data_IF_607100297002
#
_entry.id   IF_607100297002
#
_cell.length_a   1.000
_cell.length_b   1.000
_cell.length_c   1.000
_cell.angle_alpha   90.00
_cell.angle_beta   90.00
_cell.angle_gamma   90.00
#
_symmetry.space_group_name_H-M   'P 1'
#
loop_
_entity.id
_entity.type
_entity.pdbx_description
1 polymer ?
#
# COMPACT_ATOMS: atom_id res chain seq x y z
N UNK A 1 -8.58 8.59 14.54
CA UNK A 1 -8.77 8.11 13.65
C UNK A 1 -7.09 7.07 13.29
N UNK A 2 -7.20 6.00 13.33
CA UNK A 2 -5.78 4.69 12.84
C UNK A 2 -5.44 4.59 11.83
N UNK A 3 -4.60 5.32 10.62
CA UNK A 3 -4.12 4.52 9.41
C UNK A 3 -3.30 4.26 9.83
N UNK A 4 -2.76 2.98 8.79
CA UNK A 4 -1.88 2.11 9.03
C UNK A 4 -1.33 1.83 7.20
N UNK A 5 -0.34 1.98 7.11
CA UNK A 5 0.42 1.55 5.27
C UNK A 5 1.19 0.21 5.29
N UNK A 6 1.22 -0.25 4.74
CA UNK A 6 2.14 -1.83 4.50
C UNK A 6 2.28 -2.18 3.50
N UNK A 7 3.34 -2.48 3.18
CA UNK A 7 4.13 -3.27 2.00
C UNK A 7 3.85 -4.90 2.80
N UNK A 8 2.72 -6.17 2.15
CA UNK A 8 2.70 -6.98 2.96
C UNK A 8 3.49 -8.09 2.51
N UNK A 9 4.05 -7.93 1.50
CA UNK A 9 5.29 -8.83 0.94
C UNK A 9 4.69 -10.41 0.64
N UNK A 10 3.46 -10.27 -0.04
CA UNK A 10 2.40 -11.54 -0.64
C UNK A 10 1.83 -11.93 0.63
N UNK A 11 2.43 -12.03 2.13
CA UNK A 11 1.94 -12.93 3.09
C UNK A 11 3.28 -13.32 3.58
N UNK A 12 4.46 -13.40 3.35
CA UNK A 12 5.63 -14.08 3.76
C UNK A 12 5.95 -14.55 5.04
N UNK A 13 5.22 -13.58 5.60
CA UNK A 13 5.22 -14.06 7.32
C UNK A 13 3.53 -14.30 7.97
N UNK A 14 3.07 -14.56 7.21
CA UNK A 14 1.91 -14.87 7.87
C UNK A 14 1.44 -14.99 8.74
N UNK A 15 1.49 -15.48 10.20
CA UNK A 15 1.20 -15.49 11.41
C UNK A 15 1.50 -14.44 11.66
N UNK A 16 2.84 -14.07 12.06
CA UNK A 16 2.92 -12.38 12.63
C UNK A 16 2.51 -11.33 11.71
N UNK A 17 1.84 -11.33 10.92
CA UNK A 17 0.94 -10.22 9.87
C UNK A 17 -0.37 -10.54 10.17
N UNK A 18 -1.05 -11.72 10.40
CA UNK A 18 -2.30 -11.55 10.67
C UNK A 18 -2.86 -11.04 12.06
N UNK A 19 -1.54 -11.81 13.33
CA UNK A 19 -1.75 -10.93 14.63
C UNK A 19 -1.47 -9.67 14.44
N UNK A 20 -0.43 -9.40 13.75
CA UNK A 20 -0.33 -7.80 13.77
C UNK A 20 -1.72 -6.96 13.24
N UNK A 21 -2.11 -7.70 12.32
CA UNK A 21 -3.51 -7.08 11.44
C UNK A 21 -4.74 -6.87 12.88
N UNK A 22 -4.95 -8.04 13.60
CA UNK A 22 -5.73 -7.89 14.69
C UNK A 22 -5.89 -6.45 15.56
N UNK A 23 -4.35 -6.91 16.02
CA UNK A 23 -3.87 -6.33 17.41
C UNK A 23 -3.83 -4.55 17.07
N UNK A 24 -3.39 -4.15 15.77
CA UNK A 24 -3.01 -2.47 15.46
C UNK A 24 -4.29 -1.72 15.28
N UNK A 25 -5.15 -2.54 16.04
CA UNK A 25 -6.92 -1.47 15.51
C UNK A 25 -7.23 -0.64 14.93
N UNK A 26 -6.57 -0.60 13.77
CA UNK A 26 -6.53 0.25 12.44
C UNK A 26 -7.61 0.84 12.04
N UNK A 27 -8.40 1.75 11.99
CA UNK A 27 -9.54 2.26 11.22
C UNK A 27 -9.45 2.16 9.73
N UNK A 28 -8.64 2.17 9.21
CA UNK A 28 -8.09 2.70 7.66
C UNK A 28 -6.43 1.88 7.64
N UNK A 29 -6.49 0.67 6.95
CA UNK A 29 -5.53 -0.25 6.85
C UNK A 29 -5.17 -0.21 5.42
N UNK A 30 -4.36 -0.15 4.52
CA UNK A 30 -3.19 0.46 3.77
C UNK A 30 -2.86 -0.64 2.83
N UNK A 31 -3.06 -1.57 1.97
CA UNK A 31 -1.61 -2.61 1.76
C UNK A 31 -1.03 -2.64 0.58
N UNK A 32 0.06 -2.73 0.39
CA UNK A 32 0.77 -3.35 -1.12
C UNK A 32 0.98 -4.74 -0.96
N UNK A 33 1.30 -5.33 -2.40
CA UNK A 33 1.20 -6.62 -2.64
C UNK A 33 0.97 -8.05 -1.75
N UNK A 34 -0.23 -7.33 -2.21
CA UNK A 34 -2.07 -8.44 -2.01
C UNK A 34 -2.22 -8.92 -2.81
N UNK A 35 -2.24 -10.35 -2.59
CA UNK A 35 -2.96 -11.51 -3.74
C UNK A 35 -4.18 -12.09 -3.23
N UNK A 36 -5.09 -12.72 -4.82
CA UNK A 36 -6.53 -12.52 -3.77
C UNK A 36 -6.76 -14.50 -5.61
N UNK A 37 -6.50 -15.56 -4.96
CA UNK A 37 -6.68 -16.37 -5.55
C UNK A 37 -7.18 -17.06 -4.78
N UNK A 38 -8.84 -17.34 -5.33
CA UNK A 38 -10.14 -17.43 -4.22
C UNK A 38 -10.17 -19.06 -5.12
N UNK A 39 -9.98 -19.81 -5.90
CA UNK A 39 -10.20 -21.20 -6.37
C UNK A 39 -8.76 -21.68 -6.00
N UNK A 40 -7.67 -20.92 -4.80
CA UNK A 40 -6.47 -21.91 -4.20
C UNK A 40 -6.78 -22.66 -3.29
N UNK A 41 -6.81 -24.19 -3.12
CA UNK A 41 -7.10 -24.89 -2.16
C UNK A 41 -5.59 -24.66 -0.83
N UNK A 42 -4.48 -24.92 -0.93
CA UNK A 42 -3.40 -24.79 -0.46
C UNK A 42 -3.46 -23.24 0.43
N UNK A 43 -3.36 -22.36 0.43
CA UNK A 43 -3.37 -21.03 1.29
C UNK A 43 -2.38 -20.90 0.97
N UNK A 44 -0.93 -21.64 0.87
CA UNK A 44 0.57 -21.49 -0.29
C UNK A 44 0.58 -21.67 -1.33
N UNK A 45 0.82 -20.37 -1.99
CA UNK A 45 1.78 -20.99 -3.32
C UNK A 45 2.96 -20.32 -3.45
N UNK A 46 3.44 -20.60 -4.59
CA UNK A 46 5.31 -19.92 -5.21
C UNK A 46 4.87 -19.18 -6.11
N UNK A 47 5.29 -18.16 -6.08
CA UNK A 47 5.47 -17.24 -7.42
C UNK A 47 6.78 -17.61 -7.76
N UNK A 48 6.56 -17.85 -9.08
CA UNK A 48 7.67 -17.43 -10.16
C UNK A 48 8.18 -17.06 -11.41
N UNK A 49 8.83 -15.86 -10.85
CA UNK A 49 9.67 -15.03 -12.35
C UNK A 49 10.88 -15.50 -12.51
N UNK A 50 11.70 -15.36 -13.73
CA UNK A 50 13.06 -14.82 -13.73
C UNK A 50 13.85 -15.83 -12.70
N UNK A 51 13.68 -17.04 -12.52
CA UNK A 51 14.42 -17.66 -12.10
C UNK A 51 14.74 -17.27 -10.04
N UNK A 52 13.62 -16.76 -10.20
CA UNK A 52 13.19 -16.50 -8.35
C UNK A 52 11.85 -17.43 -7.97
N UNK A 53 12.24 -17.98 -7.13
CA UNK A 53 10.95 -18.67 -6.35
C UNK A 53 10.33 -17.61 -4.63
N UNK A 54 9.27 -17.29 -4.67
CA UNK A 54 8.63 -16.88 -3.60
C UNK A 54 7.31 -17.42 -3.11
N UNK A 55 7.60 -18.08 -1.94
CA UNK A 55 6.40 -18.64 -1.31
C UNK A 55 5.30 -17.08 -0.83
N UNK A 56 4.03 -17.19 -1.31
CA UNK A 56 2.80 -16.26 -0.95
C UNK A 56 1.61 -17.18 -0.80
N UNK A 57 1.15 -16.24 0.38
CA UNK A 57 -0.56 -16.30 0.77
C UNK A 57 -1.54 -16.20 -0.55
N UNK A 58 -1.68 -17.51 -0.97
CA UNK A 58 -2.47 -17.49 -2.82
C UNK A 58 -3.57 -16.65 -2.42
N UNK A 59 -4.55 -16.12 -1.46
CA UNK A 59 -5.48 -15.49 -1.05
C UNK A 59 -5.56 -14.63 0.39
N UNK A 60 -4.31 -14.21 0.38
CA UNK A 60 -3.81 -12.80 1.42
C UNK A 60 -5.47 -11.94 1.97
N UNK A 61 -5.51 -11.34 0.61
CA UNK A 61 -7.28 -10.41 0.97
C UNK A 61 -8.45 -11.24 1.32
N UNK A 62 -8.71 -12.36 1.15
CA UNK A 62 -9.67 -12.72 2.14
C UNK A 62 -8.92 -13.40 3.28
N UNK A 63 -7.88 -13.43 3.97
CA UNK A 63 -7.52 -14.21 4.79
C UNK A 63 -7.25 -12.87 6.13
N UNK A 64 -6.89 -11.41 5.36
CA UNK A 64 -6.51 -10.86 6.19
C UNK A 64 -8.64 -9.74 6.62
N UNK A 65 -9.20 -10.29 5.59
CA UNK A 65 -10.46 -9.87 5.66
C UNK A 65 -11.48 -10.48 6.66
N UNK A 66 -11.05 -12.27 6.71
CA UNK A 66 -11.33 -12.78 7.81
C UNK A 66 -10.70 -12.63 9.42
N UNK A 67 -9.49 -12.12 8.91
CA UNK A 67 -8.81 -11.11 10.39
C UNK A 67 -9.53 -10.04 10.97
N UNK A 68 -10.14 -9.08 10.25
CA UNK A 68 -10.86 -7.71 10.33
C UNK A 68 -12.60 -8.20 9.76
N UNK A 69 -13.24 -8.81 10.73
CA UNK A 69 -14.69 -9.19 10.41
C UNK A 69 -15.51 -7.41 10.26
N UNK A 70 -14.52 -6.64 11.07
CA UNK A 70 -15.25 -5.00 11.45
C UNK A 70 -14.87 -4.04 10.61
N UNK A 71 -14.42 -4.79 9.30
CA UNK A 71 -13.85 -4.02 8.39
C UNK A 71 -15.12 -4.02 6.62
N UNK A 72 -14.96 -3.31 6.13
CA UNK A 72 -15.03 -3.33 4.57
C UNK A 72 -13.97 -3.53 4.27
N UNK A 73 -13.61 -4.50 2.94
CA UNK A 73 -12.36 -4.71 1.78
C UNK A 73 -12.45 -4.75 0.65
N UNK A 74 -11.50 -3.39 0.34
CA UNK A 74 -11.77 -3.19 -1.05
C UNK A 74 -10.30 -3.98 -1.32
N UNK A 75 -10.21 -4.44 -2.97
CA UNK A 75 -8.98 -5.01 -3.52
C UNK A 75 -9.12 -4.39 -5.13
N UNK A 76 -8.04 -3.28 -5.39
CA UNK A 76 -7.63 -3.04 -6.74
C UNK A 76 -6.39 -3.99 -7.13
N UNK A 77 -6.61 -4.36 -8.28
CA UNK A 77 -5.36 -5.48 -9.03
C UNK A 77 -5.12 -4.99 -10.21
N UNK A 78 -4.03 -4.69 -9.69
CA UNK A 78 -2.48 -4.17 -11.62
C UNK A 78 -2.51 -5.32 -12.09
N UNK A 79 -2.32 -6.82 -11.81
CA UNK A 79 -2.29 -8.17 -12.80
C UNK A 79 -3.17 -9.35 -12.58
N UNK A 80 -3.31 -10.02 -13.26
CA UNK A 80 -3.71 -11.72 -13.49
C UNK A 80 -2.41 -12.52 -13.93
N UNK A 81 -1.54 -12.63 -12.95
CA UNK A 81 -0.69 -14.46 -13.37
C UNK A 81 -0.90 -15.55 -12.66
N UNK A 82 0.25 -16.07 -12.55
CA UNK A 82 0.03 -17.52 -12.44
C UNK A 82 1.02 -17.83 -10.77
N UNK A 83 0.28 -18.45 -10.01
CA UNK A 83 1.02 -18.85 -8.69
C UNK A 83 1.20 -20.36 -9.49
N UNK A 84 1.93 -21.23 -8.64
CA UNK A 84 1.88 -22.37 -7.92
C UNK A 84 1.80 -23.42 -6.91
N UNK A 85 0.59 -24.08 -6.91
CA UNK A 85 0.56 -25.11 -5.81
C UNK A 85 1.25 -26.47 -6.14
N UNK A 86 2.49 -26.77 -5.47
CA UNK A 86 3.47 -28.11 -5.91
C UNK A 86 3.36 -27.54 -7.91
N UNK A 87 3.15 -28.22 -8.50
CA UNK A 87 2.93 -28.17 -10.49
C UNK A 87 1.61 -27.55 -10.84
N UNK A 88 0.52 -27.47 -9.42
CA UNK A 88 -0.66 -26.68 -10.18
C UNK A 88 -0.43 -25.32 -10.65
N UNK A 89 -0.61 -24.97 -11.63
CA UNK A 89 -1.11 -23.85 -12.16
C UNK A 89 -1.92 -23.17 -11.68
N UNK A 90 -2.16 -21.92 -11.16
CA UNK A 90 -3.34 -21.25 -10.15
C UNK A 90 -3.19 -19.93 -10.59
N UNK A 91 -4.35 -19.02 -11.22
CA UNK A 91 -4.38 -17.88 -11.47
C UNK A 91 -4.92 -17.10 -10.17
N UNK A 92 -4.12 -16.10 -10.19
CA UNK A 92 -4.05 -15.45 -8.89
C UNK A 92 -4.29 -13.90 -9.95
N UNK A 93 -4.62 -12.61 -9.08
CA UNK A 93 -4.53 -11.28 -8.93
C UNK A 93 -3.63 -10.72 -7.79
N UNK A 94 -2.70 -9.80 -8.58
CA UNK A 94 -1.95 -8.92 -7.37
C UNK A 94 -2.50 -7.52 -7.32
N UNK A 95 -2.13 -7.10 -6.32
CA UNK A 95 -2.27 -5.83 -6.32
C UNK A 95 -2.56 -4.80 -4.65
N UNK A 96 -3.34 -3.93 -4.69
CA UNK A 96 -3.71 -3.05 -3.43
C UNK A 96 -4.94 -3.42 -2.33
N UNK A 97 -4.59 -3.63 -1.33
CA UNK A 97 -6.02 -3.69 -0.84
C UNK A 97 -6.08 -2.83 0.69
N UNK A 98 -7.53 -2.25 0.43
CA UNK A 98 -7.73 -1.37 1.85
C UNK A 98 -8.40 -2.12 2.46
N UNK A 99 -8.57 -1.85 4.27
CA UNK A 99 -9.85 -2.13 4.82
C UNK A 99 -10.15 -0.99 5.81
N UNK A 100 -11.49 -0.69 5.50
CA UNK A 100 -12.18 0.33 6.56
C UNK A 100 -12.69 -0.16 7.28
N UNK A 101 -12.91 0.39 8.78
CA UNK A 101 -13.87 0.17 10.24
C UNK A 101 -14.69 0.46 9.61
N UNK A 102 -16.01 -0.42 9.64
CA UNK A 102 -17.54 -0.46 9.23
C UNK A 102 -17.99 0.71 10.72
N UNK A 103 -17.57 1.02 11.39
CA UNK A 103 -17.89 2.88 11.84
C UNK A 103 -17.81 3.99 11.20
N UNK A 104 -16.78 3.43 10.28
CA UNK A 104 -16.90 5.02 9.32
C UNK A 104 -17.38 4.99 7.78
N UNK A 105 -17.82 5.74 7.12
CA UNK A 105 -18.31 5.33 5.76
C UNK A 105 -16.98 5.85 4.75
N UNK A 106 -16.88 5.12 3.49
CA UNK A 106 -16.70 5.37 2.74
C UNK A 106 -17.50 6.28 1.81
N UNK A 107 -17.06 7.54 1.39
CA UNK A 107 -18.55 8.53 1.05
C UNK A 107 -17.84 8.85 -0.49
N UNK A 108 -16.38 8.66 -0.82
CA UNK A 108 -16.16 8.80 -2.42
C UNK A 108 -15.13 8.15 -2.28
N UNK A 109 -14.80 7.57 -3.71
CA UNK A 109 -13.44 6.33 -4.02
C UNK A 109 -13.33 6.51 -5.49
N UNK A 110 -11.86 6.54 -5.93
CA UNK A 110 -11.24 6.00 -6.90
C UNK A 110 -10.16 5.58 -7.38
N UNK A 111 -10.18 4.43 -8.24
CA UNK A 111 -9.03 3.17 -8.14
C UNK A 111 -8.61 3.65 -9.41
N UNK A 112 -7.13 4.03 -9.71
CA UNK A 112 -6.39 4.11 -11.48
C UNK A 112 -5.10 3.59 -11.21
N UNK A 113 -4.59 4.02 -12.57
CA UNK A 113 -3.29 3.27 -13.18
C UNK A 113 -2.40 4.43 -12.59
N UNK A 114 -1.08 4.39 -11.93
CA UNK A 114 -0.72 5.61 -11.83
C UNK A 114 0.84 5.11 -12.61
N UNK A 115 0.62 3.57 -13.58
CA UNK A 115 2.30 3.58 -14.50
C UNK A 115 1.39 1.87 -14.88
N UNK A 116 1.38 2.15 -16.77
CA UNK A 116 1.06 1.53 -16.90
C UNK A 116 -0.56 0.99 -17.04
N UNK A 117 -1.10 -0.10 -17.02
CA UNK A 117 -2.14 -0.49 -17.10
C UNK A 117 -2.64 -2.23 -17.17
N UNK A 118 -4.08 -2.22 -16.62
CA UNK A 118 -4.27 -4.10 -16.16
C UNK A 118 -3.38 -4.91 -17.01
N UNK A 119 -3.08 -5.66 -16.44
CA UNK A 119 -1.99 -7.01 -17.32
C UNK A 119 -3.48 -7.96 -16.88
N UNK A 120 -3.79 -8.41 -17.75
CA UNK A 120 -4.89 -9.71 -18.22
C UNK A 120 -3.99 -11.04 -18.03
N UNK A 121 -3.23 -11.11 -18.56
CA UNK A 121 -2.46 -11.83 -18.86
C UNK A 121 -0.70 -12.07 -18.49
N UNK A 122 -0.58 -12.80 -17.46
CA UNK A 122 0.86 -12.52 -16.90
C UNK A 122 0.85 -11.23 -15.81
N UNK A 123 2.19 -11.26 -15.25
CA UNK A 123 2.37 -10.07 -13.77
C UNK A 123 2.94 -8.84 -14.79
N UNK A 124 2.96 -8.48 -16.20
CA UNK A 124 3.04 -7.45 -16.85
C UNK A 124 4.71 -7.41 -17.14
N UNK A 125 4.83 -6.46 -18.10
CA UNK A 125 6.22 -6.11 -18.13
C UNK A 125 6.75 -5.18 -17.30
N UNK A 126 8.34 -5.41 -16.85
CA UNK A 126 9.01 -4.64 -16.23
C UNK A 126 9.19 -3.17 -16.83
N UNK A 127 8.98 -2.06 -15.84
CA UNK A 127 8.45 -1.84 -15.04
C UNK A 127 7.07 -2.05 -15.02
N UNK A 128 6.65 -2.99 -13.82
CA UNK A 128 5.61 -3.96 -13.84
C UNK A 128 4.61 -2.78 -13.12
N UNK A 129 2.91 -2.70 -13.96
CA UNK A 129 2.08 -2.37 -13.98
C UNK A 129 1.56 -1.59 -12.16
N UNK A 130 1.36 -0.50 -12.22
CA UNK A 130 1.15 0.30 -10.81
C UNK A 130 0.15 1.24 -10.61
N UNK A 131 -1.12 1.19 -9.71
CA UNK A 131 -2.11 1.17 -9.42
C UNK A 131 -2.07 2.16 -8.34
N UNK A 132 -2.98 3.32 -7.51
CA UNK A 132 -3.06 3.92 -6.51
C UNK A 132 -4.72 3.61 -6.11
N UNK A 133 -5.44 3.53 -4.86
CA UNK A 133 -6.39 3.84 -4.43
C UNK A 133 -6.73 5.22 -3.65
N UNK A 134 -7.46 5.73 -3.98
CA UNK A 134 -7.91 7.15 -3.05
C UNK A 134 -9.21 6.94 -2.60
N UNK A 135 -9.86 7.28 -1.51
CA UNK A 135 -11.20 7.39 -0.52
C UNK A 135 -11.25 8.52 -0.14
N UNK A 136 -12.31 8.61 0.56
CA UNK A 136 -12.54 9.56 1.47
C UNK A 136 -13.94 9.16 2.47
N UNK A 137 -13.18 8.90 3.62
CA UNK A 137 -13.96 8.75 4.90
C UNK A 137 -14.53 9.12 5.55
N UNK A 138 -15.54 9.42 6.16
CA UNK A 138 -16.18 9.71 7.09
C UNK A 138 -16.49 9.30 8.38
N UNK A 139 -16.02 10.07 9.53
CA UNK A 139 -16.23 9.56 10.58
C UNK A 139 -17.63 10.09 11.31
N UNK A 140 -17.92 9.42 11.95
CA UNK A 140 -19.30 9.63 12.59
C UNK A 140 -18.95 10.25 14.01
N UNK A 141 -17.91 9.68 14.57
CA UNK A 141 -17.89 9.80 16.07
C UNK A 141 -17.43 11.12 15.80
N UNK A 142 -16.62 12.22 14.96
CA UNK A 142 -16.06 13.49 15.03
C UNK A 142 -16.95 14.14 13.84
N UNK A 143 -17.78 13.77 13.32
CA UNK A 143 -18.62 14.36 12.52
C UNK A 143 -17.81 15.54 11.09
N UNK A 144 -16.79 14.54 10.73
CA UNK A 144 -15.57 14.73 9.59
C UNK A 144 -14.96 14.15 8.44
N UNK A 145 -15.13 14.43 8.00
CA UNK A 145 -14.28 13.66 6.13
C UNK A 145 -12.69 13.89 6.67
N UNK A 146 -11.77 12.96 5.95
CA UNK A 146 -10.42 13.16 5.62
C UNK A 146 -10.55 12.01 3.57
N UNK A 147 -9.44 12.39 3.03
CA UNK A 147 -8.79 11.68 1.95
C UNK A 147 -7.89 11.31 2.16
N UNK A 148 -8.22 9.75 1.96
CA UNK A 148 -6.65 8.74 2.17
C UNK A 148 -6.58 8.03 0.96
N UNK A 149 -5.46 8.57 0.45
CA UNK A 149 -4.96 7.80 -1.40
C UNK A 149 -3.36 6.98 -0.66
N UNK A 150 -3.43 5.87 -1.38
CA UNK A 150 -1.99 4.95 -1.30
C UNK A 150 -1.65 4.18 -2.28
N UNK A 151 -0.94 4.26 -2.71
CA UNK A 151 -0.13 3.10 -3.77
C UNK A 151 1.12 2.20 -3.84
N UNK A 152 1.37 1.57 -4.93
CA UNK A 152 2.61 0.44 -4.30
C UNK A 152 3.38 1.33 -6.34
N UNK A 153 4.34 1.96 -5.55
CA UNK A 153 4.87 2.61 -6.46
C UNK A 153 5.62 1.40 -7.69
N UNK A 154 6.55 2.55 -8.43
CA UNK A 154 6.99 1.65 -9.88
C UNK A 154 8.51 1.00 -9.00
N UNK A 155 8.58 -0.33 -9.45
CA UNK A 155 9.44 -0.71 -9.55
C UNK A 155 10.82 -0.19 -10.35
N UNK A 156 11.93 -0.15 -10.56
CA UNK A 156 12.73 0.62 -11.78
C UNK A 156 14.12 -0.60 -11.43
N UNK A 157 14.38 -1.47 -12.03
CA UNK A 157 15.26 -2.63 -12.45
C UNK A 157 16.17 -1.76 -12.01
N UNK A 158 16.79 -0.69 -12.63
CA UNK A 158 17.85 0.51 -12.50
C UNK A 158 18.47 1.12 -10.96
N UNK A 159 16.92 0.97 -10.46
CA UNK A 159 17.37 1.40 -8.81
C UNK A 159 15.84 1.99 -8.62
N UNK A 160 16.52 3.25 -7.41
CA UNK A 160 15.49 4.21 -6.69
C UNK A 160 15.18 5.39 -7.45
N UNK A 161 16.40 5.76 -8.15
CA UNK A 161 17.00 7.21 -8.76
C UNK A 161 15.31 7.46 -9.56
N UNK A 162 15.11 8.87 -9.73
CA UNK A 162 14.27 9.54 -10.14
C UNK A 162 14.65 9.41 -11.61
N UNK A 163 13.73 9.11 -12.62
CA UNK A 163 13.10 8.37 -13.99
C UNK A 163 11.46 9.61 -14.65
N UNK A 164 11.69 9.55 -15.55
CA UNK A 164 10.24 10.47 -16.31
C UNK A 164 9.30 9.67 -15.69
N UNK A 165 9.66 8.13 -16.07
CA UNK A 165 7.94 7.12 -15.43
C UNK A 165 7.99 7.51 -13.92
N UNK A 166 8.48 7.85 -13.25
CA UNK A 166 8.79 7.84 -11.85
C UNK A 166 7.72 9.70 -11.54
N UNK A 167 8.04 11.07 -12.04
CA UNK A 167 7.68 11.64 -12.34
C UNK A 167 6.17 11.95 -12.89
N UNK A 168 5.62 10.92 -13.82
CA UNK A 168 4.38 10.49 -14.78
C UNK A 168 3.90 9.69 -13.52
N UNK A 169 4.29 8.75 -12.75
CA UNK A 169 3.46 8.43 -12.02
C UNK A 169 2.91 9.63 -10.36
N UNK A 170 4.05 10.29 -9.96
CA UNK A 170 3.73 11.67 -9.27
C UNK A 170 2.50 12.35 -9.43
N UNK A 171 2.72 12.33 -11.11
CA UNK A 171 1.37 13.38 -11.70
C UNK A 171 0.12 12.81 -11.40
N UNK A 172 0.25 11.43 -12.11
CA UNK A 172 -1.32 10.48 -12.11
C UNK A 172 -1.38 10.43 -10.45
N UNK A 173 -0.86 10.14 -10.02
CA UNK A 173 -1.26 9.99 -8.40
C UNK A 173 -1.99 11.22 -7.82
N UNK A 174 -1.02 12.76 -8.53
CA UNK A 174 -1.66 13.75 -8.09
C UNK A 174 -3.33 14.25 -8.49
N UNK A 175 -3.41 14.03 -9.82
CA UNK A 175 -4.73 13.57 -10.06
C UNK A 175 -5.67 12.69 -10.00
N UNK A 176 -5.17 11.41 -9.33
CA UNK A 176 -5.90 10.59 -9.30
C UNK A 176 -6.54 10.75 -7.63
N UNK A 177 -6.19 11.85 -6.55
CA UNK A 177 -6.36 12.48 -5.57
C UNK A 177 -7.17 13.30 -6.08
N UNK A 178 -6.87 14.29 -6.74
CA UNK A 178 -7.87 15.46 -7.30
C UNK A 178 -9.46 15.24 -7.39
N UNK A 179 -9.06 14.12 -8.12
CA UNK A 179 -11.14 13.17 -8.04
C UNK A 179 -11.40 12.96 -7.19
N UNK A 180 -11.19 13.04 -5.61
CA UNK A 180 -11.99 12.80 -4.61
C UNK A 180 -11.46 13.45 -3.77
N UNK A 181 -10.68 14.31 -3.19
CA UNK A 181 -9.98 15.00 -2.39
C UNK A 181 -10.60 16.89 -2.78
N UNK A 182 -11.56 17.33 -1.50
CA UNK A 182 -12.42 18.30 -2.24
C UNK A 182 -11.72 19.28 -1.93
N UNK A 183 -10.21 19.49 -1.43
CA UNK A 183 -9.32 20.57 -0.85
C UNK A 183 -9.34 21.20 0.06
N UNK A 184 -10.31 21.18 1.02
CA UNK A 184 -11.16 21.85 2.44
C UNK A 184 -10.55 21.09 3.44
N UNK A 185 -10.34 19.67 3.36
CA UNK A 185 -10.08 18.77 4.46
C UNK A 185 -8.96 18.34 4.51
N UNK A 186 -8.49 17.42 5.71
CA UNK A 186 -7.49 16.88 5.58
C UNK A 186 -6.95 15.42 4.99
N UNK A 187 -5.62 15.28 4.16
CA UNK A 187 -5.40 14.28 2.56
C UNK A 187 -4.07 14.11 3.57
N UNK A 188 -3.75 12.32 3.83
CA UNK A 188 -3.22 11.76 3.53
C UNK A 188 -2.97 10.65 2.49
N UNK A 189 -1.31 10.50 1.75
CA UNK A 189 -0.84 9.64 1.07
C UNK A 189 0.40 8.42 1.31
N UNK A 190 0.16 7.61 1.24
CA UNK A 190 0.94 6.19 1.87
C UNK A 190 1.32 5.58 0.73
N UNK A 191 1.80 4.46 1.32
CA UNK A 191 2.69 3.52 0.48
C UNK A 191 3.73 3.10 0.69
N UNK A 192 3.88 2.24 -0.60
CA UNK A 192 5.67 1.94 -1.13
C UNK A 192 6.05 2.43 -2.28
N UNK A 193 6.61 4.08 -2.24
CA UNK A 193 6.73 4.38 -3.29
C UNK A 193 8.09 3.87 -4.35
N UNK A 194 8.85 3.46 -3.58
CA UNK A 194 10.21 2.64 -4.23
C UNK A 194 11.08 3.87 -4.40
N UNK A 195 10.92 5.14 -4.09
CA UNK A 195 11.99 6.31 -4.07
C UNK A 195 12.74 6.12 -2.93
N UNK A 196 13.87 7.04 -3.04
CA UNK A 196 14.53 7.87 -1.96
C UNK A 196 14.20 8.76 -1.58
N UNK A 197 14.45 9.54 -0.11
CA UNK A 197 14.08 10.57 0.43
C UNK A 197 13.71 12.08 -0.31
N UNK A 198 15.03 12.36 -1.14
CA UNK A 198 15.37 12.92 -2.31
C UNK A 198 14.65 12.84 -3.55
N UNK A 199 13.67 11.97 -3.72
CA UNK A 199 13.25 12.30 -4.97
C UNK A 199 11.92 13.25 -5.40
N UNK A 200 12.29 13.63 -6.79
CA UNK A 200 11.52 14.58 -7.15
C UNK A 200 10.14 14.54 -7.40
N UNK A 201 9.43 13.28 -7.22
CA UNK A 201 7.77 12.40 -6.38
C UNK A 201 7.35 13.97 -5.76
N UNK A 202 8.42 13.90 -4.65
CA UNK A 202 7.61 15.04 -3.14
C UNK A 202 7.72 16.07 -3.30
N UNK A 203 8.74 16.91 -4.12
CA UNK A 203 8.42 18.04 -4.77
C UNK A 203 6.72 18.58 -5.70
N UNK A 204 6.17 16.93 -6.87
CA UNK A 204 5.26 17.55 -7.38
C UNK A 204 4.32 17.39 -6.17
N UNK A 205 3.97 16.53 -5.02
CA UNK A 205 3.18 16.23 -3.88
C UNK A 205 3.14 16.98 -3.01
N UNK A 206 4.04 17.96 -3.14
CA UNK A 206 4.01 19.23 -2.40
C UNK A 206 3.49 20.56 -2.63
N UNK A 207 3.38 20.16 -3.84
CA UNK A 207 2.20 21.34 -4.34
C UNK A 207 0.92 21.32 -4.28
N UNK A 208 0.28 20.03 -3.38
CA UNK A 208 -1.08 19.79 -2.97
C UNK A 208 -1.00 19.87 -1.63
N UNK A 209 0.07 21.00 -0.68
CA UNK A 209 0.51 21.07 0.82
C UNK A 209 1.09 19.63 1.25
N UNK A 210 1.23 18.58 0.56
CA UNK A 210 1.89 17.33 1.88
C UNK A 210 3.10 17.23 2.17
N UNK A 211 2.89 16.79 3.33
CA UNK A 211 4.87 17.19 4.06
C UNK A 211 5.26 15.64 4.33
N UNK A 212 6.45 15.24 3.59
CA UNK A 212 6.58 13.77 4.67
C UNK A 212 6.72 13.69 5.97
N UNK A 213 5.60 12.64 6.76
CA UNK A 213 6.59 12.30 8.06
C UNK A 213 7.43 11.67 7.94
N UNK A 214 8.21 10.85 7.27
CA UNK A 214 9.32 9.90 7.60
C UNK A 214 10.51 10.59 7.78
N UNK A 215 10.39 11.73 6.82
CA UNK A 215 11.83 12.26 6.26
C UNK A 215 11.89 13.21 7.53
N UNK A 216 10.55 14.18 7.84
CA UNK A 216 10.41 14.79 8.76
C UNK A 216 10.63 14.83 9.98
N UNK A 217 10.52 13.01 10.52
CA UNK A 217 10.63 13.16 11.97
C UNK A 217 12.02 12.24 11.97
N UNK A 218 13.30 12.54 10.50
CA UNK A 218 14.48 11.90 10.80
C UNK A 218 14.61 10.26 11.27
N UNK A 219 13.41 10.17 10.65
CA UNK A 219 14.04 8.19 10.08
C UNK A 219 14.33 8.33 9.36
N UNK A 220 15.44 6.97 9.26
CA UNK A 220 16.62 6.83 8.49
C UNK A 220 16.01 5.23 7.48
N UNK A 221 15.08 4.49 8.16
CA UNK A 221 14.89 3.43 7.61
C UNK A 221 13.42 3.06 7.39
N UNK A 222 12.80 2.61 6.71
CA UNK A 222 11.70 1.86 6.54
C UNK A 222 11.81 -0.17 6.39
N UNK A 223 12.48 -0.27 6.30
CA UNK A 223 12.74 -1.42 5.99
C UNK A 223 12.99 -2.62 7.74
N UNK A 224 12.60 -3.69 7.34
CA UNK A 224 13.28 -4.86 7.85
C UNK A 224 14.12 -5.46 8.03
N UNK A 225 14.54 -6.60 9.67
CA UNK A 225 16.20 -7.27 9.04
C UNK A 225 15.63 -7.74 7.88
N UNK A 226 14.66 -8.36 6.97
CA UNK A 226 14.29 -9.56 5.87
C UNK A 226 14.71 -8.87 4.54
N UNK A 227 14.99 -7.20 4.84
CA UNK A 227 15.79 -6.99 3.60
C UNK A 227 16.86 -6.68 3.57
N UNK A 228 17.70 -6.97 2.78
CA UNK A 228 18.93 -7.28 2.96
C UNK A 228 20.25 -6.57 1.94
N UNK A 229 19.50 -5.54 1.00
CA UNK A 229 19.66 -4.58 0.04
C UNK A 229 20.33 -3.21 0.77
N UNK A 230 20.69 -2.28 -0.04
CA UNK A 230 20.79 -1.07 0.36
C UNK A 230 20.05 -0.35 0.00
N UNK A 231 19.39 1.09 0.19
CA UNK A 231 18.45 1.86 -0.32
C UNK A 231 17.30 1.45 0.82
N UNK A 232 17.45 1.60 1.96
CA UNK A 232 16.45 1.14 3.08
C UNK A 232 15.05 1.77 2.99
N UNK A 233 15.01 3.14 2.35
CA UNK A 233 13.99 3.91 2.57
C UNK A 233 13.08 2.88 0.92
N UNK A 234 11.63 3.15 0.78
CA UNK A 234 10.65 2.81 -0.15
C UNK A 234 9.33 3.16 0.64
N UNK A 235 9.16 3.22 1.54
CA UNK A 235 7.54 3.61 2.85
C UNK A 235 7.44 5.09 2.89
N UNK A 236 6.41 5.86 2.16
CA UNK A 236 6.09 7.07 2.87
C UNK A 236 5.09 7.10 3.25
N UNK A 237 4.23 8.46 3.89
CA UNK A 237 3.42 8.84 4.69
C UNK A 237 3.43 10.46 4.81
N UNK A 238 2.95 10.84 3.74
CA UNK A 238 2.48 12.43 3.68
C UNK A 238 1.19 13.16 3.83
N UNK A 239 1.29 13.88 4.40
CA UNK A 239 -0.30 15.01 5.16
C UNK A 239 -0.07 16.12 4.88
N UNK A 240 -1.45 17.10 4.03
CA UNK A 240 -1.68 18.07 4.37
C UNK A 240 -2.05 18.66 5.93
N UNK A 241 -1.67 20.32 5.96
CA UNK A 241 -1.68 20.81 7.37
C UNK A 241 -2.89 20.80 8.32
N UNK A 242 -3.82 20.29 7.24
CA UNK A 242 -5.22 19.88 8.01
C UNK A 242 -5.10 18.39 9.10
N UNK A 243 -4.33 18.02 8.62
CA UNK A 243 -4.30 16.78 9.62
C UNK A 243 -3.68 16.78 10.56
N UNK A 244 -4.07 16.55 12.18
CA UNK A 244 -4.22 17.01 13.30
C UNK A 244 -3.03 15.53 13.84
N UNK A 245 -2.01 15.36 13.25
CA UNK A 245 -1.32 14.64 13.82
C UNK A 245 -0.73 13.99 15.37
N UNK A 246 -1.66 13.20 15.71
CA UNK A 246 -1.52 12.94 17.31
C UNK A 246 -0.22 12.49 17.73
N UNK A 247 0.25 11.00 16.79
CA UNK A 247 1.51 10.39 16.59
C UNK A 247 1.61 9.71 15.20
N UNK A 248 2.78 9.50 15.01
CA UNK A 248 3.57 8.96 13.47
C UNK A 248 4.37 7.83 14.10
N UNK A 249 4.42 6.79 13.78
CA UNK A 249 5.60 5.55 14.14
C UNK A 249 6.00 4.68 12.37
N UNK A 250 6.93 4.38 12.06
CA UNK A 250 7.47 3.69 11.33
C UNK A 250 7.99 2.39 12.82
N UNK A 251 7.07 1.21 12.53
CA UNK A 251 6.83 0.16 13.22
C UNK A 251 7.90 -0.67 13.17
N UNK A 252 8.74 -0.85 14.76
CA UNK A 252 9.85 -1.58 14.47
C UNK A 252 9.95 -3.05 14.98
N UNK A 253 8.99 -3.17 15.91
CA UNK A 253 8.32 -4.70 15.84
C UNK A 253 6.82 -4.63 16.35
N UNK A 254 6.29 -5.73 16.02
CA UNK A 254 7.17 -7.03 15.10
C UNK A 254 6.94 -6.85 13.94
N UNK A 255 8.20 -7.58 13.32
CA UNK A 255 8.33 -7.70 11.90
C UNK A 255 7.72 -8.08 11.16
N UNK A 256 6.93 -7.84 10.75
CA UNK A 256 5.42 -8.51 9.66
C UNK A 256 5.65 -8.63 8.09
N UNK A 257 6.73 -8.65 7.74
CA UNK A 257 6.72 -8.16 6.07
C UNK A 257 8.55 -7.84 6.01
N UNK A 258 9.02 -7.62 4.65
CA UNK A 258 10.42 -7.06 4.72
C UNK A 258 10.32 -5.62 4.73
N UNK A 259 9.30 -5.06 4.49
CA UNK A 259 8.85 -3.32 4.91
C UNK A 259 8.44 -3.13 6.47
N UNK A 260 8.19 -2.06 6.95
CA UNK A 260 7.86 -1.37 8.20
C UNK A 260 6.57 -1.19 8.24
N UNK A 261 5.59 -1.37 8.71
CA UNK A 261 4.49 -0.61 8.97
C UNK A 261 4.57 0.75 9.30
N UNK A 262 3.85 1.86 8.38
CA UNK A 262 3.78 3.33 8.90
C UNK A 262 2.23 3.19 9.94
N UNK A 263 2.15 4.42 10.20
CA UNK A 263 1.55 4.03 11.32
C UNK A 263 1.14 5.24 11.78
N UNK A 264 -0.21 5.91 11.67
CA UNK A 264 -0.54 7.27 11.88
C UNK A 264 -2.02 7.37 12.79
N UNK A 265 -1.63 8.31 13.48
CA UNK A 265 -2.65 8.46 14.53
C UNK A 265 -3.37 9.88 14.64
N UNK A 266 -4.62 10.52 14.06
CA UNK A 266 -5.08 11.56 13.96
C UNK A 266 -5.87 12.06 15.12
N UNK A 267 -6.30 13.35 15.41
CA UNK A 267 -7.30 13.56 16.72
C UNK A 267 -8.32 13.99 15.60
#
# INVERSE_FOLDING_TARGET
LRIISLNAWGGSLHEALIDYVRQADADVLCLQEVLRAPDCGSGWSIYRDAGRELPQRANLFAEIGAALPGHDGFFCPTSRGTLFDGDAAIAAEFGLATFVRKSHSVIAQAIDFVHGSFSAAGWGEHPRPRNAHCIRVFSHANASAITIAHMHGLRDPAGKGDTPAREEQALALAGLVERVWPGSEGLVVCGDFNVLPDSATFNILARMGLSDLVTANGLVDTRTSYYLKQGRFADYMLVTPEVKVARFEVVATPEVSDHRALLLDIV
#
